data_IF_873963930268
#
_entry.id   IF_873963930268
#
_cell.length_a   1.000
_cell.length_b   1.000
_cell.length_c   1.000
_cell.angle_alpha   90.00
_cell.angle_beta   90.00
_cell.angle_gamma   90.00
#
_symmetry.space_group_name_H-M   'P 1'
#
loop_
_entity.id
_entity.type
_entity.pdbx_description
1 polymer ?
#
# COMPACT_ATOMS: atom_id res chain seq x y z
N UNK A 1 22.25 -37.51 25.39
CA UNK A 1 21.29 -36.58 26.36
C UNK A 1 20.74 -35.10 25.13
N UNK A 2 19.75 -35.97 24.96
CA UNK A 2 19.59 -34.69 23.76
C UNK A 2 18.17 -33.94 24.40
N UNK A 3 19.04 -32.74 24.78
CA UNK A 3 17.80 -31.67 24.97
C UNK A 3 17.12 -31.17 23.68
N UNK A 4 15.87 -31.56 23.55
CA UNK A 4 15.15 -30.74 22.11
C UNK A 4 13.88 -30.06 22.89
N UNK A 5 14.90 -29.06 22.57
CA UNK A 5 13.95 -27.65 22.80
C UNK A 5 12.65 -27.83 22.46
N UNK A 6 11.22 -27.11 23.14
CA UNK A 6 10.34 -27.53 22.66
C UNK A 6 10.13 -26.67 21.30
N UNK A 7 9.03 -26.92 20.53
CA UNK A 7 8.73 -26.48 18.92
C UNK A 7 8.01 -25.20 19.15
N UNK A 8 7.44 -24.70 20.32
CA UNK A 8 6.54 -23.89 20.56
C UNK A 8 7.33 -22.59 21.35
N UNK A 9 8.58 -21.58 20.72
CA UNK A 9 8.90 -20.28 21.70
C UNK A 9 8.27 -19.35 20.38
N UNK A 10 6.73 -19.42 20.25
CA UNK A 10 6.23 -18.56 19.66
C UNK A 10 6.32 -17.46 20.83
N UNK A 11 6.28 -16.56 21.42
CA UNK A 11 6.58 -15.20 21.89
C UNK A 11 5.28 -15.37 22.20
N UNK A 12 4.81 -15.62 23.25
CA UNK A 12 3.47 -15.81 24.07
C UNK A 12 2.37 -14.89 23.38
N UNK A 13 1.28 -15.17 22.75
CA UNK A 13 0.53 -14.37 22.42
C UNK A 13 -0.29 -12.71 23.37
N UNK A 14 -0.15 -13.11 24.32
CA UNK A 14 -0.49 -12.82 25.85
C UNK A 14 -0.02 -11.08 25.84
N UNK A 15 1.62 -11.18 25.15
CA UNK A 15 2.17 -9.99 25.44
C UNK A 15 2.37 -9.03 24.37
N UNK A 16 1.49 -9.47 23.18
CA UNK A 16 1.70 -8.19 22.35
C UNK A 16 0.68 -7.40 22.76
N UNK A 17 0.65 -6.06 22.51
CA UNK A 17 -0.02 -4.97 22.97
C UNK A 17 -1.00 -5.33 21.81
N UNK A 18 -2.42 -5.27 22.35
CA UNK A 18 -3.41 -5.04 21.65
C UNK A 18 -3.56 -2.98 21.04
N UNK A 19 -3.90 -3.34 19.97
CA UNK A 19 -4.24 -1.85 19.60
C UNK A 19 -5.79 -1.59 20.42
N UNK A 20 -6.15 -0.14 20.83
CA UNK A 20 -7.38 -0.18 21.65
C UNK A 20 -8.52 -0.53 20.63
N UNK A 21 -9.44 -1.16 20.93
CA UNK A 21 -10.38 -1.52 20.03
C UNK A 21 -11.43 -0.47 19.21
N UNK A 22 -11.15 1.12 19.70
CA UNK A 22 -11.63 2.42 19.01
C UNK A 22 -10.71 3.40 19.17
N UNK A 23 -9.59 2.84 18.47
CA UNK A 23 -8.37 3.67 17.45
C UNK A 23 -8.63 5.03 17.04
N UNK A 24 -10.13 4.29 16.34
CA UNK A 24 -10.22 5.17 14.86
C UNK A 24 -11.18 6.60 15.71
N UNK A 25 -11.70 6.85 17.10
CA UNK A 25 -12.28 7.29 17.46
C UNK A 25 -11.36 8.48 18.52
N UNK A 26 -10.17 8.66 18.04
CA UNK A 26 -9.08 9.42 19.11
C UNK A 26 -9.32 10.38 18.50
N UNK A 27 -9.47 11.70 19.16
CA UNK A 27 -9.07 12.90 19.18
C UNK A 27 -7.39 13.00 18.28
N UNK A 28 -6.55 12.50 18.25
CA UNK A 28 -5.23 12.75 18.14
C UNK A 28 -5.54 11.56 16.33
N UNK A 29 -6.07 11.37 15.97
CA UNK A 29 -6.49 10.57 14.76
C UNK A 29 -7.42 11.76 13.60
N UNK A 30 -8.21 12.39 14.53
CA UNK A 30 -8.66 13.46 14.17
C UNK A 30 -8.28 14.76 13.81
N UNK A 31 -7.07 14.94 14.52
CA UNK A 31 -6.10 15.91 14.02
C UNK A 31 -5.14 15.80 13.10
N UNK A 32 -4.75 14.16 13.09
CA UNK A 32 -4.18 14.05 11.92
C UNK A 32 -4.67 14.03 10.62
N UNK A 33 -6.04 13.30 10.41
CA UNK A 33 -6.71 13.68 9.65
C UNK A 33 -6.87 15.20 8.98
N UNK A 34 -7.29 16.02 10.01
CA UNK A 34 -7.32 17.91 9.60
C UNK A 34 -6.04 17.95 8.84
N UNK A 35 -5.11 17.75 9.57
CA UNK A 35 -3.61 17.68 8.56
C UNK A 35 -3.42 17.35 7.33
N UNK A 36 -3.45 15.85 7.02
CA UNK A 36 -3.23 15.45 6.16
C UNK A 36 -4.71 15.67 4.96
N UNK A 37 -5.71 16.53 5.23
CA UNK A 37 -6.70 16.63 4.34
C UNK A 37 -6.72 17.90 4.08
N UNK A 38 -6.24 18.73 4.86
CA UNK A 38 -5.69 20.29 4.69
C UNK A 38 -4.35 20.18 3.82
N UNK A 39 -3.20 19.27 4.08
CA UNK A 39 -2.04 19.37 3.24
C UNK A 39 -2.29 18.71 1.76
N UNK A 40 -3.19 18.11 1.44
CA UNK A 40 -3.44 17.01 0.16
C UNK A 40 -4.24 17.79 -0.35
N UNK A 41 -5.72 17.39 0.36
CA UNK A 41 -6.83 17.61 -0.84
C UNK A 41 -7.15 19.00 -1.25
N UNK A 42 -6.72 19.60 -0.08
CA UNK A 42 -6.83 21.83 -0.67
C UNK A 42 -6.00 21.64 -1.47
N UNK A 43 -6.73 22.35 -2.79
CA UNK A 43 -6.43 23.20 -3.93
C UNK A 43 -5.75 21.87 -5.06
N UNK A 44 -6.03 20.75 -4.64
CA UNK A 44 -5.74 19.32 -5.63
C UNK A 44 -5.75 19.93 -7.47
N UNK A 45 -6.01 20.64 -7.84
CA UNK A 45 -6.27 21.11 -9.58
C UNK A 45 -5.36 22.75 -9.47
N UNK A 46 -4.78 23.11 -8.43
CA UNK A 46 -4.19 25.03 -8.54
C UNK A 46 -2.97 24.61 -8.86
N UNK A 47 -2.25 23.41 -9.14
CA UNK A 47 -0.90 22.73 -9.27
C UNK A 47 -0.79 22.02 -11.12
N UNK A 48 0.70 22.94 -11.41
CA UNK A 48 0.65 22.85 -12.83
C UNK A 48 1.26 21.35 -12.83
N UNK A 49 1.02 20.85 -13.99
CA UNK A 49 1.35 19.19 -14.39
C UNK A 49 2.46 19.32 -14.71
N UNK A 50 3.27 18.27 -13.65
CA UNK A 50 4.65 18.05 -13.70
C UNK A 50 4.87 16.21 -14.58
N UNK A 51 6.10 16.72 -14.93
CA UNK A 51 6.77 15.21 -14.68
C UNK A 51 6.14 14.28 -16.08
N UNK A 52 5.95 12.53 -15.12
CA UNK A 52 5.20 11.33 -15.99
C UNK A 52 3.39 11.86 -15.56
N UNK A 53 2.98 12.73 -14.80
CA UNK A 53 1.71 13.33 -14.84
C UNK A 53 1.25 12.66 -16.12
N UNK A 54 1.51 13.90 -17.07
CA UNK A 54 0.90 14.25 -18.27
C UNK A 54 0.67 13.08 -18.81
N UNK A 55 1.78 12.34 -19.09
CA UNK A 55 1.37 10.78 -19.94
C UNK A 55 0.46 9.74 -19.29
N UNK A 56 0.27 9.66 -17.83
CA UNK A 56 -0.62 9.23 -17.04
C UNK A 56 -2.04 9.41 -17.46
N UNK A 57 -2.51 11.03 -17.56
CA UNK A 57 -3.51 11.77 -17.88
C UNK A 57 -4.21 11.08 -18.95
N UNK A 58 -2.98 10.82 -20.54
CA UNK A 58 -3.24 11.11 -21.50
C UNK A 58 -3.84 9.43 -21.25
N UNK A 59 -3.21 8.40 -20.89
CA UNK A 59 -3.37 7.03 -20.79
C UNK A 59 -4.90 6.81 -20.39
N UNK A 60 -4.87 7.56 -19.23
CA UNK A 60 -6.05 7.18 -18.85
C UNK A 60 -7.69 7.67 -19.38
N UNK A 61 -7.24 8.68 -20.18
CA UNK A 61 -8.09 9.49 -21.03
C UNK A 61 -8.41 8.30 -22.02
N UNK A 62 -7.46 7.85 -22.66
CA UNK A 62 -7.72 6.76 -23.99
C UNK A 62 -8.09 5.84 -23.76
N UNK A 63 -7.90 5.27 -22.52
CA UNK A 63 -8.78 3.44 -21.88
C UNK A 63 -10.30 4.49 -21.65
N UNK A 64 -10.86 5.61 -21.43
CA UNK A 64 -11.90 5.56 -21.12
C UNK A 64 -12.75 6.34 -23.05
N UNK A 65 -11.46 6.47 -23.68
CA UNK A 65 -12.16 6.75 -24.98
C UNK A 65 -12.40 5.46 -25.90
N UNK A 66 -11.35 4.66 -25.65
CA UNK A 66 -11.48 3.44 -26.39
C UNK A 66 -11.80 2.63 -25.82
N UNK A 67 -12.06 2.51 -24.78
CA UNK A 67 -12.23 1.01 -24.00
C UNK A 67 -11.55 0.27 -23.64
N UNK A 68 -10.35 0.28 -24.19
CA UNK A 68 -9.37 -1.03 -23.78
C UNK A 68 -8.60 -0.36 -22.54
N UNK A 69 -9.23 -1.33 -21.59
CA UNK A 69 -8.32 -1.18 -20.33
C UNK A 69 -7.19 -2.10 -19.91
N UNK A 70 -7.09 -2.75 -20.96
CA UNK A 70 -6.03 -3.84 -20.54
C UNK A 70 -4.74 -3.49 -21.44
N UNK A 71 -4.77 -2.84 -22.57
CA UNK A 71 -3.57 -2.22 -22.64
C UNK A 71 -3.24 -0.83 -22.91
N UNK A 72 -2.21 -0.45 -22.30
CA UNK A 72 -2.12 1.26 -22.24
C UNK A 72 -1.43 1.69 -23.15
N UNK A 73 -2.41 2.77 -23.76
CA UNK A 73 -1.80 3.34 -24.63
C UNK A 73 -1.81 4.78 -24.69
N UNK A 74 -0.71 5.35 -25.43
CA UNK A 74 -0.50 6.99 -25.64
C UNK A 74 -0.33 7.24 -26.52
N UNK A 75 -1.16 7.96 -27.46
CA UNK A 75 -1.45 8.91 -28.14
C UNK A 75 -1.62 7.52 -29.60
N UNK A 76 -2.74 6.71 -29.21
CA UNK A 76 -2.24 5.44 -30.25
C UNK A 76 -1.06 4.34 -29.92
N UNK A 77 -0.16 4.34 -29.57
CA UNK A 77 0.71 3.98 -29.22
C UNK A 77 0.75 2.94 -28.16
N UNK A 78 0.78 1.83 -28.54
CA UNK A 78 0.73 1.00 -26.76
C UNK A 78 2.17 1.22 -25.95
N UNK A 79 2.00 1.32 -24.73
CA UNK A 79 2.68 1.23 -23.57
C UNK A 79 3.13 0.10 -23.13
N UNK A 80 3.97 -0.01 -23.05
CA UNK A 80 4.08 -1.47 -21.72
C UNK A 80 5.59 -1.12 -20.97
N UNK A 81 5.53 -0.34 -20.63
CA UNK A 81 6.79 -0.08 -19.58
C UNK A 81 6.38 0.24 -18.43
N UNK A 82 5.03 0.60 -18.05
CA UNK A 82 4.54 0.46 -16.39
C UNK A 82 3.62 -0.34 -16.98
N UNK A 83 3.18 -1.12 -15.62
CA UNK A 83 1.08 -1.83 -15.12
C UNK A 83 0.30 -0.16 -15.16
N UNK A 84 -0.08 -1.28 -15.59
CA UNK A 84 -1.47 -0.38 -15.80
C UNK A 84 -2.58 0.52 -14.56
N UNK A 85 -2.42 -0.28 -13.47
CA UNK A 85 -3.34 0.15 -11.90
C UNK A 85 -3.31 1.74 -11.56
N UNK A 86 -2.49 2.57 -11.58
CA UNK A 86 -2.40 3.90 -11.57
C UNK A 86 -3.52 4.25 -12.38
N UNK A 87 -3.10 4.30 -13.80
CA UNK A 87 -4.23 4.79 -14.71
C UNK A 87 -5.54 4.44 -14.56
N UNK A 88 -5.63 2.96 -14.03
CA UNK A 88 -6.65 2.48 -13.77
C UNK A 88 -7.77 3.27 -12.94
N UNK A 89 -7.22 3.75 -11.89
CA UNK A 89 -7.59 4.51 -10.66
C UNK A 89 -8.19 6.03 -11.20
N UNK A 90 -7.25 6.67 -12.04
CA UNK A 90 -7.15 8.11 -12.41
C UNK A 90 -8.65 7.99 -13.50
N UNK A 91 -8.49 7.08 -14.17
CA UNK A 91 -9.50 6.57 -14.92
C UNK A 91 -11.06 6.47 -14.75
N UNK A 92 -10.89 5.39 -13.67
CA UNK A 92 -12.31 4.91 -12.81
C UNK A 92 -12.77 7.38 -11.56
N UNK A 93 -11.73 8.02 -11.43
CA UNK A 93 -11.87 8.94 -11.25
C UNK A 93 -12.62 9.90 -12.28
N UNK A 94 -12.08 9.56 -13.19
CA UNK A 94 -12.26 10.53 -14.89
C UNK A 94 -13.54 10.15 -14.97
N UNK A 95 -14.08 8.99 -14.87
CA UNK A 95 -15.28 8.61 -15.34
C UNK A 95 -16.87 9.22 -14.77
N UNK A 96 -16.47 9.36 -13.17
CA UNK A 96 -17.69 10.30 -12.39
C UNK A 96 -17.42 11.92 -12.36
N UNK A 97 -16.61 12.23 -12.95
CA UNK A 97 -16.48 13.64 -13.70
C UNK A 97 -16.72 13.93 -15.05
N UNK A 98 -16.93 12.84 -15.70
CA UNK A 98 -16.65 13.26 -17.26
C UNK A 98 -15.92 12.72 -17.76
N UNK A 99 -14.97 12.97 -17.36
CA UNK A 99 -13.25 13.32 -18.18
C UNK A 99 -11.96 12.89 -17.17
N UNK A 100 -10.65 12.79 -18.10
CA UNK A 100 -9.50 13.47 -16.95
C UNK A 100 -9.41 14.64 -16.63
N UNK A 101 -9.44 14.95 -15.68
CA UNK A 101 -9.38 16.37 -15.82
C UNK A 101 -7.81 16.17 -14.06
N UNK A 102 -7.32 17.61 -14.00
CA UNK A 102 -6.35 17.87 -12.85
C UNK A 102 -6.52 16.99 -11.36
N UNK A 103 -8.46 17.03 -10.86
CA UNK A 103 -8.40 16.18 -9.94
C UNK A 103 -8.36 14.80 -9.85
N UNK A 104 -8.88 14.72 -11.04
CA UNK A 104 -8.93 13.09 -11.20
C UNK A 104 -7.42 12.24 -11.26
N UNK A 105 -6.95 13.14 -12.25
CA UNK A 105 -5.18 12.46 -12.19
C UNK A 105 -4.85 12.53 -10.81
N UNK A 106 -5.35 13.30 -9.89
CA UNK A 106 -4.74 13.14 -8.39
C UNK A 106 -4.80 12.54 -7.07
N UNK A 107 -5.71 12.62 -7.45
CA UNK A 107 -7.35 12.26 -6.03
C UNK A 107 -6.68 10.76 -5.32
N UNK A 108 -6.09 10.10 -6.41
CA UNK A 108 -5.87 8.86 -6.47
C UNK A 108 -4.40 8.22 -5.72
N UNK A 109 -3.69 9.40 -5.44
CA UNK A 109 -2.25 9.67 -4.84
C UNK A 109 -2.46 10.44 -3.78
N UNK A 110 -3.62 11.14 -3.45
CA UNK A 110 -3.45 11.84 -2.52
C UNK A 110 -5.09 10.92 -1.38
N UNK A 111 -5.69 10.08 -2.09
CA UNK A 111 -6.17 8.86 -1.05
C UNK A 111 -5.00 7.80 -1.03
N UNK A 112 -4.00 8.00 -1.78
CA UNK A 112 -3.26 6.58 -0.85
C UNK A 112 -2.79 7.11 0.11
N UNK A 113 -2.12 8.46 -0.28
CA UNK A 113 -1.26 9.15 1.19
C UNK A 113 -2.41 9.02 2.29
N UNK A 114 -3.49 9.50 2.19
CA UNK A 114 -4.34 9.60 3.52
C UNK A 114 -4.42 7.83 3.96
N UNK A 115 -4.47 7.15 3.16
CA UNK A 115 -4.63 5.81 3.71
C UNK A 115 -2.93 4.78 4.03
N UNK A 116 -2.01 5.35 3.29
CA UNK A 116 -0.43 5.37 4.39
C UNK A 116 -0.62 6.00 5.46
N UNK A 117 -1.10 7.07 5.91
CA UNK A 117 -1.16 7.16 7.07
C UNK A 117 -1.95 6.57 8.03
N UNK A 118 -3.48 6.77 7.57
CA UNK A 118 -4.40 5.55 8.59
C UNK A 118 -3.46 4.22 8.88
N UNK A 119 -2.69 3.85 7.75
CA UNK A 119 -2.23 2.68 8.19
C UNK A 119 -1.49 2.81 9.36
N UNK A 120 -0.14 3.57 8.93
CA UNK A 120 0.88 4.06 9.66
C UNK A 120 0.33 4.20 11.29
N UNK A 121 -0.82 5.06 11.02
CA UNK A 121 -1.13 5.34 12.80
C UNK A 121 -2.02 3.55 13.43
N UNK A 122 -2.55 3.19 12.69
CA UNK A 122 -3.34 1.71 13.18
C UNK A 122 -2.09 1.01 13.49
N UNK A 123 -1.12 1.10 12.74
CA UNK A 123 0.02 0.26 13.30
C UNK A 123 0.84 0.96 14.41
N UNK A 124 0.68 1.49 14.66
CA UNK A 124 1.99 2.26 15.16
C UNK A 124 0.81 2.04 16.70
N UNK A 125 -0.40 2.40 16.85
CA UNK A 125 -1.10 2.00 18.14
C UNK A 125 -1.03 0.84 18.39
N UNK A 126 -0.46 -0.29 17.70
CA UNK A 126 -0.50 -1.54 18.22
C UNK A 126 1.00 -1.16 19.28
N UNK A 127 1.78 -0.58 19.17
CA UNK A 127 3.32 -0.79 19.70
C UNK A 127 3.73 0.08 20.93
N UNK A 128 2.56 1.78 20.49
CA UNK A 128 2.66 3.04 20.88
C UNK A 128 2.18 3.31 21.55
N UNK A 129 2.34 4.62 22.42
CA UNK A 129 1.02 5.45 22.90
C UNK A 129 0.11 6.06 21.61
N UNK A 130 -0.43 6.96 22.18
CA UNK A 130 -1.62 7.96 20.96
C UNK A 130 -0.72 8.77 20.31
N UNK A 131 0.05 9.57 21.34
CA UNK A 131 1.03 10.39 21.04
C UNK A 131 2.40 9.91 19.98
N UNK A 132 2.65 8.73 20.39
CA UNK A 132 3.81 7.97 19.47
C UNK A 132 3.09 7.70 18.11
N UNK A 133 1.51 7.40 17.92
CA UNK A 133 1.21 7.35 16.37
C UNK A 133 0.98 8.70 15.75
N UNK A 134 0.47 9.33 16.28
CA UNK A 134 0.14 11.06 15.66
C UNK A 134 1.49 11.07 15.63
N UNK A 135 2.43 11.33 15.82
CA UNK A 135 4.10 11.76 15.38
C UNK A 135 4.20 10.90 14.61
N UNK A 136 4.05 9.31 14.56
CA UNK A 136 4.97 8.90 13.41
C UNK A 136 3.89 9.00 12.26
N UNK A 137 2.57 9.49 11.77
CA UNK A 137 1.72 9.51 10.46
C UNK A 137 2.37 11.07 10.42
N UNK A 138 2.00 11.91 11.37
CA UNK A 138 2.58 13.16 11.12
C UNK A 138 3.74 13.54 10.63
N UNK A 139 4.71 12.52 10.81
CA UNK A 139 6.41 12.90 10.71
C UNK A 139 6.20 12.10 9.12
N UNK A 140 5.70 10.92 8.15
CA UNK A 140 5.55 10.46 7.41
C UNK A 140 5.09 12.02 6.31
N UNK A 141 3.59 12.14 7.12
CA UNK A 141 2.56 13.04 5.81
C UNK A 141 3.54 14.49 5.84
N UNK A 142 4.40 14.96 6.56
CA UNK A 142 5.10 16.59 6.43
C UNK A 142 6.69 15.88 6.11
N UNK A 143 7.04 14.84 5.28
CA UNK A 143 8.44 14.77 4.70
C UNK A 143 8.13 15.08 3.45
N UNK A 144 9.09 16.09 2.99
CA UNK A 144 9.16 17.17 2.06
C UNK A 144 8.75 16.19 0.56
N UNK A 145 9.85 14.84 0.55
CA UNK A 145 9.22 14.21 -1.04
C UNK A 145 8.06 13.62 -0.82
N UNK A 146 7.40 12.95 0.77
CA UNK A 146 5.99 12.38 0.80
C UNK A 146 5.11 13.80 0.06
N UNK A 147 5.08 15.03 0.12
CA UNK A 147 4.58 16.06 0.27
C UNK A 147 4.68 16.52 -1.25
N UNK A 148 5.46 16.45 -1.90
CA UNK A 148 5.99 16.83 -3.09
C UNK A 148 5.32 15.34 -4.48
N UNK A 149 5.83 14.42 -4.25
CA UNK A 149 5.07 13.05 -4.73
C UNK A 149 3.60 12.60 -4.60
N UNK A 150 3.42 12.77 -3.59
CA UNK A 150 2.38 12.41 -3.32
C UNK A 150 0.74 13.47 -3.51
N UNK A 151 1.07 14.69 -4.04
CA UNK A 151 0.69 15.56 -4.53
C UNK A 151 0.44 15.65 -5.91
N UNK A 152 1.20 14.64 -6.42
CA UNK A 152 1.14 14.21 -7.96
C UNK A 152 0.15 13.03 -8.36
N UNK A 153 -0.04 13.03 -9.71
CA UNK A 153 -0.82 11.97 -10.40
C UNK A 153 0.38 10.80 -10.78
N UNK A 154 0.94 10.73 -9.63
CA UNK A 154 2.85 9.92 -10.27
C UNK A 154 2.45 8.18 -9.41
N UNK A 155 2.95 7.38 -9.74
CA UNK A 155 2.91 6.31 -8.93
C UNK A 155 4.03 5.99 -7.63
N UNK A 156 4.05 6.96 -6.62
CA UNK A 156 4.62 6.60 -5.98
C UNK A 156 4.22 6.26 -4.98
N UNK A 157 3.19 7.44 -4.33
CA UNK A 157 2.23 7.00 -2.80
C UNK A 157 1.67 6.13 -3.34
N UNK A 158 0.95 5.56 -4.51
CA UNK A 158 -0.04 4.25 -4.87
C UNK A 158 0.99 3.15 -4.04
N UNK A 159 2.37 3.19 -4.86
CA UNK A 159 3.15 1.94 -4.59
C UNK A 159 3.67 1.83 -3.13
N UNK A 160 4.26 2.92 -2.67
CA UNK A 160 4.02 3.21 -0.57
C UNK A 160 2.93 2.72 0.07
N UNK A 161 1.87 3.26 -0.30
CA UNK A 161 0.63 2.68 0.33
C UNK A 161 1.11 1.01 0.11
N UNK A 162 1.03 0.40 -1.17
CA UNK A 162 0.83 -1.39 -1.17
C UNK A 162 2.08 -1.65 -0.51
N UNK A 163 3.65 -1.16 -0.92
CA UNK A 163 4.38 -1.98 -0.76
C UNK A 163 4.36 -1.81 0.98
N UNK A 164 4.43 -0.88 1.64
CA UNK A 164 4.53 -0.76 3.32
C UNK A 164 3.28 -1.48 3.90
N UNK A 165 1.62 -1.63 2.73
CA UNK A 165 0.85 -1.95 3.75
C UNK A 165 0.93 -3.79 3.57
N UNK A 166 1.93 -3.95 2.52
CA UNK A 166 2.11 -5.34 2.41
C UNK A 166 3.04 -6.00 3.32
N UNK A 167 3.96 -5.30 4.06
CA UNK A 167 4.74 -5.35 5.03
C UNK A 167 4.10 -5.57 6.33
N UNK A 168 3.62 -4.01 6.55
CA UNK A 168 2.52 -3.93 7.88
C UNK A 168 1.65 -4.55 8.28
N UNK A 169 0.51 -5.12 7.33
CA UNK A 169 -0.06 -6.01 6.98
C UNK A 169 -0.08 -7.61 7.63
N UNK A 170 0.61 -7.88 6.87
CA UNK A 170 1.77 -9.25 6.91
C UNK A 170 2.25 -9.33 8.62
N UNK A 171 2.82 -8.19 9.12
CA UNK A 171 3.47 -8.29 10.51
C UNK A 171 2.36 -8.09 11.77
N UNK A 172 1.95 -7.36 11.48
CA UNK A 172 0.35 -7.26 12.37
C UNK A 172 -0.21 -8.55 12.14
N UNK A 173 -0.68 -9.07 11.53
CA UNK A 173 -1.54 -10.48 11.63
C UNK A 173 -0.36 -11.97 11.76
N UNK A 174 0.68 -11.78 11.39
CA UNK A 174 1.68 -12.68 12.48
C UNK A 174 1.67 -12.25 13.71
N UNK A 175 2.05 -10.93 14.38
CA UNK A 175 2.60 -10.83 15.20
C UNK A 175 1.12 -10.90 16.59
N UNK A 176 0.06 -11.01 15.79
CA UNK A 176 -1.69 -11.34 16.57
C UNK A 176 -1.91 -12.62 16.52
N UNK A 177 -1.07 -13.55 15.91
CA UNK A 177 -1.19 -15.01 15.44
C UNK A 177 -2.29 -15.15 14.97
N UNK A 178 -2.34 -14.28 13.51
CA UNK A 178 -3.89 -14.49 12.81
C UNK A 178 -3.48 -15.91 12.13
N UNK A 179 -4.61 -16.50 11.17
CA UNK A 179 -4.42 -17.54 10.39
C UNK A 179 -3.19 -17.58 9.30
N UNK A 180 -2.19 -18.48 9.40
CA UNK A 180 -1.26 -18.26 8.24
C UNK A 180 -1.94 -18.17 7.01
N UNK A 181 -2.73 -18.29 6.15
CA UNK A 181 -3.63 -18.28 5.13
C UNK A 181 -4.07 -16.30 5.35
N UNK A 182 -4.56 -16.19 5.94
CA UNK A 182 -4.76 -14.94 6.44
C UNK A 182 -3.84 -13.79 6.10
N UNK A 183 -2.79 -14.20 6.85
CA UNK A 183 -0.93 -13.71 6.90
C UNK A 183 -0.12 -13.45 5.68
N UNK A 184 -0.40 -14.93 5.06
CA UNK A 184 0.23 -14.67 3.62
C UNK A 184 -0.29 -14.04 2.37
N UNK A 185 -1.91 -14.12 2.30
CA UNK A 185 -2.99 -14.14 1.41
C UNK A 185 -2.84 -12.22 0.86
N UNK A 186 -2.95 -11.68 2.42
CA UNK A 186 -2.94 -10.63 2.51
C UNK A 186 -1.88 -9.83 2.03
N UNK A 187 -0.55 -10.34 2.35
CA UNK A 187 0.75 -9.94 2.15
C UNK A 187 1.09 -10.01 0.89
N UNK A 188 0.98 -11.05 -0.02
CA UNK A 188 0.96 -11.03 -1.40
C UNK A 188 -0.15 -10.37 -2.29
N UNK A 189 -1.34 -10.22 -1.73
CA UNK A 189 -2.40 -9.41 -2.54
C UNK A 189 -1.83 -7.98 -2.73
N UNK A 190 -1.96 -7.85 -1.72
CA UNK A 190 -0.72 -6.22 -1.27
C UNK A 190 -0.21 -6.18 -2.32
N UNK A 191 1.21 -6.93 -2.22
CA UNK A 191 2.21 -6.92 -3.40
C UNK A 191 2.28 -6.95 -4.47
N UNK A 192 1.07 -7.70 -4.70
CA UNK A 192 0.54 -7.97 -6.36
C UNK A 192 0.05 -6.67 -6.59
N UNK A 193 -0.64 -6.24 -5.98
CA UNK A 193 -1.19 -4.87 -6.55
C UNK A 193 -0.37 -3.62 -6.44
N UNK A 194 0.67 -4.15 -5.71
CA UNK A 194 2.02 -3.13 -6.22
C UNK A 194 3.03 -3.35 -7.34
N UNK A 195 2.83 -4.61 -7.45
CA UNK A 195 3.53 -4.78 -8.98
C UNK A 195 2.66 -4.68 -9.91
N UNK A 196 1.28 -4.83 -10.11
CA UNK A 196 0.61 -3.54 -10.96
C UNK A 196 0.56 -2.27 -11.35
N UNK A 197 1.45 -1.47 -9.85
CA UNK A 197 1.60 0.11 -9.92
C UNK A 197 3.25 0.46 -10.41
N UNK A 198 4.38 -0.53 -10.09
CA UNK A 198 5.43 -0.07 -10.46
C UNK A 198 6.21 -1.65 -11.35
N UNK A 199 5.89 -2.23 -11.28
CA UNK A 199 6.51 -3.42 -11.51
C UNK A 199 7.04 -4.38 -10.54
N UNK A 200 8.22 -5.25 -10.73
CA UNK A 200 8.75 -6.25 -10.11
C UNK A 200 9.21 -5.98 -8.46
N UNK A 201 9.30 -4.72 -8.18
CA UNK A 201 9.68 -4.23 -7.23
C UNK A 201 9.42 -4.55 -5.90
N UNK A 202 8.17 -4.61 -6.17
CA UNK A 202 6.99 -5.25 -5.29
C UNK A 202 7.35 -5.93 -4.61
N UNK A 203 7.24 -7.31 -5.43
CA UNK A 203 6.96 -8.71 -4.11
C UNK A 203 8.48 -8.57 -3.77
N UNK A 204 9.84 -8.40 -4.47
CA UNK A 204 11.05 -8.10 -4.07
C UNK A 204 11.41 -7.45 -2.55
N UNK A 205 10.89 -6.21 -2.26
CA UNK A 205 10.53 -5.75 -1.09
C UNK A 205 9.75 -6.85 0.14
N UNK A 206 8.94 -7.10 -0.67
CA UNK A 206 7.95 -7.86 0.47
C UNK A 206 8.65 -9.05 0.55
N UNK A 207 9.33 -10.27 -0.47
CA UNK A 207 9.72 -11.26 0.13
C UNK A 207 11.16 -10.88 0.92
N UNK A 208 11.88 -10.11 0.58
CA UNK A 208 13.23 -9.73 1.09
C UNK A 208 13.03 -9.54 2.59
N UNK A 209 12.31 -8.38 2.75
CA UNK A 209 11.84 -8.01 4.95
C UNK A 209 11.12 -9.09 5.02
N UNK A 210 10.37 -9.83 4.61
CA UNK A 210 9.98 -10.90 5.19
C UNK A 210 10.57 -12.35 5.51
N UNK A 211 11.42 -12.18 4.03
CA UNK A 211 12.47 -13.72 4.43
C UNK A 211 13.73 -13.00 5.63
N UNK A 212 14.05 -11.79 5.49
CA UNK A 212 15.23 -11.41 6.87
C UNK A 212 14.61 -11.51 8.32
N UNK A 213 13.01 -11.09 8.17
CA UNK A 213 12.70 -11.59 9.17
C UNK A 213 12.19 -12.12 10.06
N UNK A 214 11.64 -13.23 8.89
CA UNK A 214 11.57 -15.23 9.43
C UNK A 214 13.01 -15.80 10.03
N UNK A 215 13.98 -15.18 9.37
CA UNK A 215 15.76 -15.74 9.59
C UNK A 215 15.80 -15.13 10.82
N UNK A 216 15.89 -13.82 10.95
CA UNK A 216 16.03 -13.37 12.55
C UNK A 216 15.50 -13.84 13.99
N UNK A 217 14.20 -14.20 13.38
CA UNK A 217 13.22 -14.43 14.22
C UNK A 217 13.23 -15.83 14.55
N UNK A 218 13.56 -16.91 13.88
CA UNK A 218 14.26 -18.30 13.79
C UNK A 218 12.60 -19.14 13.14
N UNK A 219 11.80 -18.07 12.16
CA UNK A 219 10.35 -18.89 12.16
C UNK A 219 10.97 -18.97 10.64
N UNK A 220 11.55 -19.78 9.74
CA UNK A 220 11.80 -19.88 8.85
C UNK A 220 11.11 -20.99 8.20
N UNK A 221 10.47 -21.94 8.65
CA UNK A 221 9.99 -22.93 8.79
C UNK A 221 8.25 -22.35 8.17
N UNK A 222 8.26 -20.91 8.94
CA UNK A 222 6.87 -20.42 8.37
C UNK A 222 6.68 -20.15 7.03
N UNK A 223 7.87 -20.12 5.87
CA UNK A 223 8.18 -19.63 5.03
C UNK A 223 8.02 -20.97 4.19
N UNK A 224 7.76 -22.32 4.49
CA UNK A 224 7.78 -23.61 3.97
C UNK A 224 6.49 -24.13 3.99
N UNK A 225 5.29 -23.23 4.30
CA UNK A 225 4.34 -23.58 4.73
C UNK A 225 3.33 -23.68 3.41
N UNK A 226 2.25 -24.41 3.29
CA UNK A 226 0.67 -24.50 2.89
C UNK A 226 0.65 -23.16 2.51
N UNK A 227 0.06 -22.40 3.36
CA UNK A 227 0.14 -20.88 3.07
C UNK A 227 0.47 -20.28 2.64
N UNK A 228 2.08 -20.02 2.68
CA UNK A 228 2.54 -19.23 2.19
C UNK A 228 2.41 -19.34 0.58
N UNK A 229 2.53 -21.10 -0.01
CA UNK A 229 2.09 -21.58 -1.33
C UNK A 229 0.75 -20.78 -1.87
N UNK A 230 -0.28 -20.68 -1.30
CA UNK A 230 -1.64 -20.18 -1.19
C UNK A 230 -1.53 -18.49 -1.31
N UNK A 231 -0.23 -17.90 -0.74
CA UNK A 231 -0.10 -16.13 -1.15
C UNK A 231 0.55 -16.41 -2.31
N UNK A 232 1.66 -17.43 -2.31
CA UNK A 232 2.09 -17.32 -4.05
C UNK A 232 0.80 -17.42 -5.00
N UNK A 233 -0.05 -18.22 -4.86
CA UNK A 233 -0.80 -18.19 -5.85
C UNK A 233 -1.62 -17.20 -5.92
N UNK A 234 -1.88 -16.73 -4.78
CA UNK A 234 -2.79 -14.61 -4.98
C UNK A 234 -2.02 -14.21 -5.50
N UNK A 235 -1.09 -14.10 -5.49
CA UNK A 235 0.02 -13.11 -6.33
C UNK A 235 -0.19 -13.25 -7.46
N UNK A 236 -0.37 -14.90 -8.13
CA UNK A 236 -0.10 -14.98 -8.87
C UNK A 236 -1.66 -14.89 -9.85
N UNK A 237 -2.30 -15.13 -9.55
CA UNK A 237 -3.59 -14.96 -9.84
C UNK A 237 -3.81 -13.39 -10.01
N UNK A 238 -3.75 -12.33 -8.91
CA UNK A 238 -3.92 -11.19 -9.16
C UNK A 238 -3.37 -10.62 -10.40
N UNK A 239 -1.70 -10.50 -9.99
CA UNK A 239 -0.73 -10.34 -11.35
C UNK A 239 -1.17 -11.16 -12.49
N UNK A 240 -1.71 -11.80 -12.68
CA UNK A 240 -2.08 -12.62 -14.29
C UNK A 240 -3.14 -12.41 -14.66
N UNK A 241 -4.12 -11.53 -14.15
CA UNK A 241 -4.93 -10.61 -14.67
C UNK A 241 -5.10 -10.07 -15.69
N UNK A 242 -3.75 -9.30 -15.78
CA UNK A 242 -3.05 -8.30 -16.47
C UNK A 242 -1.88 -9.44 -17.58
#
# INVERSE_FOLDING_TARGET
MSDVLPPNSTIPSSNVPRAPSKWWREPELALLLVLVVGAYFTRIPALTIRGEESRRGLIAREMLETGDWIVPRCQGVPLFSRPPLQNWLIAVAGSFRGGVDRFSLRFPSDCAILLTVLMIYGYARTFLSKLGALTAGAAYASMGQVVELGRTGETDALFTLLVSGSLLVWHVCQVRGASPYKTWCLGYLLAALGTLTKGPQAPVYFAGTVGIYLLFTRQWRFAFSRAHVAGIATFCAVYGMW
#
